data_IF_735376232707
#
_entry.id   IF_735376232707
#
_cell.length_a   1.000
_cell.length_b   1.000
_cell.length_c   1.000
_cell.angle_alpha   90.00
_cell.angle_beta   90.00
_cell.angle_gamma   90.00
#
_symmetry.space_group_name_H-M   'P 1'
#
loop_
_entity.id
_entity.type
_entity.pdbx_description
1 polymer ?
#
# COMPACT_ATOMS: atom_id res chain seq x y z
N UNK A 1 6.33 42.15 -50.30
CA UNK A 1 5.20 42.42 -48.83
C UNK A 1 4.87 41.18 -48.44
N UNK A 2 4.42 40.69 -48.70
CA UNK A 2 3.07 39.48 -48.03
C UNK A 2 4.20 38.28 -47.75
N UNK A 3 5.50 37.97 -48.16
CA UNK A 3 6.77 36.81 -47.34
C UNK A 3 7.08 37.27 -45.84
N UNK A 4 7.14 39.04 -46.10
CA UNK A 4 7.52 39.32 -44.62
C UNK A 4 6.52 39.27 -43.63
N UNK A 5 5.13 39.56 -43.98
CA UNK A 5 4.50 39.29 -42.90
C UNK A 5 4.01 38.20 -42.43
N UNK A 6 3.70 37.02 -43.36
CA UNK A 6 3.75 35.60 -43.09
C UNK A 6 5.19 35.63 -41.95
N UNK A 7 6.06 35.98 -42.27
CA UNK A 7 7.76 35.80 -41.04
C UNK A 7 7.07 36.27 -40.06
N UNK A 8 6.59 37.54 -39.78
CA UNK A 8 6.01 37.79 -38.57
C UNK A 8 5.25 37.61 -37.52
N UNK A 9 4.31 36.56 -38.82
CA UNK A 9 3.09 36.16 -37.84
C UNK A 9 3.65 35.07 -37.24
N UNK A 10 4.43 34.04 -37.83
CA UNK A 10 5.15 33.03 -37.12
C UNK A 10 5.65 33.10 -35.86
N UNK A 11 6.37 34.13 -36.31
CA UNK A 11 7.61 34.46 -35.26
C UNK A 11 6.69 34.81 -33.69
N UNK A 12 5.49 35.76 -34.07
CA UNK A 12 4.75 36.06 -33.27
C UNK A 12 3.79 34.67 -32.17
N UNK A 13 3.65 33.86 -33.02
CA UNK A 13 3.37 33.01 -32.51
C UNK A 13 3.75 31.64 -32.06
N UNK A 14 4.83 32.05 -32.98
CA UNK A 14 6.47 30.77 -31.98
C UNK A 14 6.56 31.17 -30.29
N UNK A 15 6.58 32.35 -30.30
CA UNK A 15 6.93 33.16 -28.63
C UNK A 15 6.25 32.61 -28.11
N UNK A 16 4.68 32.84 -28.52
CA UNK A 16 3.24 32.76 -27.57
C UNK A 16 3.14 31.52 -26.92
N UNK A 17 3.60 30.53 -27.65
CA UNK A 17 3.33 29.10 -27.26
C UNK A 17 4.37 28.49 -26.02
N UNK A 18 5.53 29.59 -25.88
CA UNK A 18 6.78 29.03 -24.62
C UNK A 18 5.84 29.54 -23.03
N UNK A 19 5.18 30.57 -23.21
CA UNK A 19 4.55 31.01 -21.85
C UNK A 19 3.47 29.87 -21.12
N UNK A 20 2.85 29.22 -21.65
CA UNK A 20 1.74 28.54 -21.29
C UNK A 20 1.92 27.82 -19.98
N UNK A 21 2.71 28.01 -18.85
CA UNK A 21 3.02 27.47 -17.86
C UNK A 21 1.78 26.76 -17.27
N UNK A 22 2.13 25.78 -17.47
CA UNK A 22 0.81 24.79 -16.64
C UNK A 22 0.42 25.50 -15.28
N UNK A 23 -0.56 25.64 -14.36
CA UNK A 23 -0.59 26.50 -12.65
C UNK A 23 -0.39 25.47 -12.08
N UNK A 24 0.43 24.63 -11.07
CA UNK A 24 0.57 23.94 -10.24
C UNK A 24 -0.48 24.56 -9.34
N UNK A 25 -1.54 23.42 -9.32
CA UNK A 25 -2.35 23.70 -7.70
C UNK A 25 -2.10 23.02 -6.42
N UNK A 26 -1.14 23.78 -5.24
CA UNK A 26 -0.43 23.33 -4.44
C UNK A 26 -2.10 22.91 -3.82
N UNK A 27 -2.19 22.45 -3.09
CA UNK A 27 -3.21 22.18 -1.97
C UNK A 27 -2.95 23.17 -1.03
N UNK A 28 -4.56 24.18 -1.18
CA UNK A 28 -4.12 25.17 -0.42
C UNK A 28 -5.65 25.43 0.19
N UNK A 29 -5.52 25.75 1.46
CA UNK A 29 -6.86 25.63 2.75
C UNK A 29 -6.59 27.24 3.15
N UNK A 30 -8.30 27.56 3.29
CA UNK A 30 -8.64 28.67 3.84
C UNK A 30 -9.58 28.24 5.21
N UNK A 31 -8.67 28.69 6.42
CA UNK A 31 -9.07 28.19 7.58
C UNK A 31 -9.15 29.20 9.23
N UNK A 32 -10.46 29.23 9.55
CA UNK A 32 -10.32 30.37 10.69
C UNK A 32 -9.24 30.42 11.35
N UNK A 33 -8.09 29.51 11.63
CA UNK A 33 -7.33 28.90 13.02
C UNK A 33 -6.10 27.78 12.26
N UNK A 34 -5.12 27.53 12.07
CA UNK A 34 -4.08 26.54 12.03
C UNK A 34 -2.70 26.90 12.71
N UNK A 35 -2.06 26.12 12.79
CA UNK A 35 -1.10 25.92 12.78
C UNK A 35 0.11 24.64 12.35
N UNK A 36 1.57 25.37 11.70
CA UNK A 36 2.57 24.07 11.91
C UNK A 36 3.47 24.60 12.47
N UNK A 37 3.71 23.27 13.36
CA UNK A 37 5.30 23.10 13.94
C UNK A 37 5.90 22.08 13.50
N UNK A 38 7.26 21.64 13.00
CA UNK A 38 8.21 21.20 12.54
C UNK A 38 9.26 20.78 13.64
N UNK A 39 9.78 19.57 13.73
CA UNK A 39 10.83 19.09 15.10
C UNK A 39 11.46 18.19 14.00
N UNK A 40 12.90 17.78 14.42
CA UNK A 40 13.57 16.70 13.85
C UNK A 40 13.03 15.18 13.76
N UNK A 41 12.18 14.49 14.45
CA UNK A 41 11.37 13.98 14.82
C UNK A 41 10.08 13.86 13.79
N UNK A 42 9.66 14.74 13.57
CA UNK A 42 8.76 14.75 12.43
C UNK A 42 7.59 16.17 12.65
N UNK A 43 7.04 16.20 11.85
CA UNK A 43 5.70 17.78 11.88
C UNK A 43 4.71 17.26 11.91
N UNK A 44 3.78 18.45 12.39
CA UNK A 44 2.53 18.51 12.84
C UNK A 44 1.71 19.70 12.73
N UNK A 45 0.92 19.39 11.80
CA UNK A 45 -0.23 20.54 10.92
C UNK A 45 -1.22 20.12 11.61
N UNK A 46 -2.02 21.31 12.20
CA UNK A 46 -4.00 21.58 12.46
C UNK A 46 -4.05 22.59 11.78
N UNK A 47 -5.17 22.56 11.46
CA UNK A 47 -6.63 23.23 10.64
C UNK A 47 -7.76 23.32 11.23
N UNK A 48 -8.37 24.60 12.15
CA UNK A 48 -10.04 24.58 12.08
C UNK A 48 -10.96 25.76 11.53
N UNK A 49 -11.85 25.30 11.47
CA UNK A 49 -12.82 25.83 10.99
C UNK A 49 -12.67 25.83 9.08
N UNK A 50 -12.09 24.50 8.88
CA UNK A 50 -12.99 24.11 7.72
C UNK A 50 -14.50 24.14 7.29
N UNK A 51 -14.43 24.91 6.08
CA UNK A 51 -15.64 24.84 5.81
C UNK A 51 -17.27 24.18 5.15
N UNK A 52 -15.93 22.72 4.56
CA UNK A 52 -16.37 21.83 3.82
C UNK A 52 -15.86 20.45 4.09
N UNK A 53 -15.60 19.64 4.55
CA UNK A 53 -15.66 17.89 4.85
C UNK A 53 -16.02 16.73 3.87
N UNK A 54 -16.85 17.37 3.16
CA UNK A 54 -17.41 15.96 2.18
C UNK A 54 -16.26 15.92 1.09
N UNK A 55 -15.59 14.31 1.04
CA UNK A 55 -15.78 14.14 -0.24
C UNK A 55 -16.00 14.08 -1.36
N UNK A 56 -16.10 13.93 -2.87
CA UNK A 56 -16.79 13.97 -3.94
C UNK A 56 -16.24 12.93 -4.88
N UNK A 57 -16.97 12.29 -5.37
CA UNK A 57 -16.07 11.03 -6.36
C UNK A 57 -16.96 11.18 -7.54
N UNK A 58 -15.95 11.20 -8.87
CA UNK A 58 -16.15 11.11 -10.03
C UNK A 58 -15.53 9.97 -10.95
N UNK A 59 -15.71 9.11 -11.74
CA UNK A 59 -15.13 8.62 -12.61
C UNK A 59 -13.69 9.13 -13.05
N UNK A 60 -12.63 8.35 -11.88
CA UNK A 60 -11.54 9.00 -11.95
C UNK A 60 -10.68 10.10 -11.75
N UNK A 61 -11.75 10.89 -11.09
CA UNK A 61 -11.08 12.49 -10.17
C UNK A 61 -12.31 12.54 -8.72
N UNK A 62 -10.76 12.60 -7.59
CA UNK A 62 -11.15 12.72 -6.84
C UNK A 62 -11.38 14.17 -6.22
N UNK A 63 -12.57 15.01 -5.28
CA UNK A 63 -11.95 16.15 -4.79
C UNK A 63 -12.58 15.89 -3.85
N UNK A 64 -11.11 16.05 -2.56
CA UNK A 64 -11.28 16.02 -1.38
C UNK A 64 -11.38 17.07 -0.70
N UNK A 65 -11.79 17.45 0.09
CA UNK A 65 -12.72 18.79 1.40
C UNK A 65 -11.50 18.01 2.24
N UNK A 66 -11.22 19.21 3.46
CA UNK A 66 -10.04 18.83 4.06
C UNK A 66 -9.02 19.20 4.05
N UNK A 67 -7.99 19.85 4.56
CA UNK A 67 -6.60 19.87 4.22
C UNK A 67 -5.56 18.59 4.93
N UNK A 68 -6.10 18.52 6.13
CA UNK A 68 -5.17 16.89 6.52
C UNK A 68 -5.77 15.85 5.64
N UNK A 69 -5.51 15.32 4.25
CA UNK A 69 -5.53 14.51 3.39
C UNK A 69 -4.58 13.44 4.02
N UNK A 70 -4.28 12.51 4.37
CA UNK A 70 -3.34 10.94 4.06
C UNK A 70 -2.68 11.30 2.97
N UNK A 71 -1.74 12.13 2.52
CA UNK A 71 -0.75 11.19 1.53
C UNK A 71 -1.02 10.09 1.74
N UNK A 72 -1.79 9.78 0.77
CA UNK A 72 -1.68 7.84 0.20
C UNK A 72 -0.36 7.71 -0.60
N UNK A 73 1.05 7.98 0.05
CA UNK A 73 2.00 7.21 -0.65
C UNK A 73 1.19 6.42 -0.98
N UNK A 74 1.19 6.35 -2.81
CA UNK A 74 0.99 5.17 -3.77
C UNK A 74 1.52 3.86 -3.20
N UNK A 75 1.28 3.17 -1.85
CA UNK A 75 1.30 1.68 -2.00
C UNK A 75 1.14 1.19 -3.01
N UNK A 76 2.58 0.87 -4.27
CA UNK A 76 2.66 -0.19 -5.12
C UNK A 76 1.27 -1.14 -4.89
N UNK A 77 0.19 -0.67 -4.52
CA UNK A 77 -0.42 -1.98 -4.22
C UNK A 77 -0.49 -2.89 -5.39
N UNK A 78 1.22 -3.70 -4.87
CA UNK A 78 1.48 -5.54 -6.05
C UNK A 78 0.04 -5.57 -6.78
N UNK A 79 -0.34 -5.54 -7.87
CA UNK A 79 -1.41 -6.17 -8.27
C UNK A 79 -1.34 -7.69 -7.69
N UNK A 80 -1.72 -8.46 -7.55
CA UNK A 80 -1.41 -10.04 -6.99
C UNK A 80 -1.87 -10.17 -8.59
N UNK A 81 -0.53 -10.80 -9.14
CA UNK A 81 -0.54 -11.74 -10.52
C UNK A 81 -1.34 -12.52 -10.47
N UNK A 82 -2.24 -12.72 -11.26
CA UNK A 82 -3.23 -13.48 -11.01
C UNK A 82 -3.26 -14.84 -11.12
N UNK A 83 -2.55 -14.99 -9.50
CA UNK A 83 -2.02 -16.90 -9.46
C UNK A 83 -3.07 -17.57 -9.32
N UNK A 84 -3.02 -18.61 -9.62
CA UNK A 84 -4.14 -19.74 -8.80
C UNK A 84 -3.75 -19.93 -7.70
N UNK A 85 -2.52 -19.46 -6.95
CA UNK A 85 -2.30 -20.30 -5.49
C UNK A 85 -3.07 -20.06 -4.44
N UNK A 86 -3.51 -20.95 -4.13
CA UNK A 86 -4.40 -21.31 -3.01
C UNK A 86 -3.51 -21.49 -1.59
N UNK A 87 -3.28 -20.73 -0.22
CA UNK A 87 -2.52 -20.48 0.79
C UNK A 87 -3.75 -20.79 1.82
N UNK A 88 -3.67 -21.44 2.62
CA UNK A 88 -4.30 -21.76 4.19
C UNK A 88 -3.35 -21.84 5.10
N UNK A 89 -3.71 -21.46 6.12
CA UNK A 89 -3.47 -21.94 7.35
C UNK A 89 -4.23 -22.50 8.29
N UNK A 90 -3.70 -23.39 9.09
CA UNK A 90 -4.22 -24.46 10.24
C UNK A 90 -3.62 -25.05 11.30
N UNK A 91 -4.26 -25.33 11.97
CA UNK A 91 -5.53 -25.13 12.71
C UNK A 91 -5.62 -23.60 13.20
N UNK A 92 -6.65 -23.12 13.28
CA UNK A 92 -6.76 -22.26 13.81
C UNK A 92 -8.41 -22.06 14.37
N UNK A 93 -8.11 -21.97 16.15
CA UNK A 93 -7.21 -22.03 17.04
C UNK A 93 -6.25 -22.69 17.06
N UNK A 94 -5.17 -22.44 17.23
CA UNK A 94 -3.76 -23.05 17.31
C UNK A 94 -2.78 -23.24 18.85
N UNK A 95 -2.28 -24.79 19.03
CA UNK A 95 -1.94 -24.56 20.35
C UNK A 95 -0.32 -24.61 20.46
N UNK A 96 0.17 -25.43 19.91
CA UNK A 96 1.70 -25.85 19.54
C UNK A 96 2.47 -25.09 18.32
N UNK A 97 1.24 -25.49 17.08
CA UNK A 97 1.63 -25.11 16.04
C UNK A 97 0.52 -24.75 14.89
N UNK A 98 1.27 -24.04 13.92
CA UNK A 98 0.06 -23.92 12.99
C UNK A 98 1.22 -24.76 11.73
N UNK A 99 0.29 -25.00 10.49
CA UNK A 99 0.45 -25.28 9.52
C UNK A 99 0.23 -24.30 8.57
N UNK A 100 1.18 -23.89 7.49
CA UNK A 100 0.75 -23.19 6.22
C UNK A 100 0.73 -24.06 5.17
N UNK A 101 -0.08 -24.16 4.60
CA UNK A 101 -0.63 -25.27 3.26
C UNK A 101 -0.26 -23.94 1.88
N UNK A 102 0.31 -24.54 1.15
CA UNK A 102 0.40 -23.66 -0.42
C UNK A 102 0.39 -24.80 -1.32
N UNK A 103 -0.72 -24.47 -2.31
CA UNK A 103 -0.94 -25.28 -3.55
C UNK A 103 -0.42 -23.81 -4.67
N UNK A 104 0.59 -24.30 -5.63
CA UNK A 104 0.73 -23.25 -6.44
C UNK A 104 1.15 -24.12 -8.21
N UNK A 105 1.00 -23.34 -8.71
CA UNK A 105 1.17 -24.51 -10.34
C UNK A 105 2.54 -23.65 -10.62
N UNK A 106 3.33 -23.01 -9.86
CA UNK A 106 4.86 -22.97 -9.84
C UNK A 106 5.42 -23.20 -9.09
N UNK A 107 6.64 -24.38 -9.28
CA UNK A 107 7.81 -24.54 -8.29
C UNK A 107 8.10 -23.10 -7.96
N UNK A 108 9.21 -23.49 -6.81
CA UNK A 108 10.26 -22.50 -6.05
C UNK A 108 9.99 -21.88 -4.23
N UNK A 109 10.18 -21.19 -3.71
CA UNK A 109 10.57 -21.09 -2.68
C UNK A 109 9.34 -20.10 -2.03
N UNK A 110 8.26 -20.32 -0.93
CA UNK A 110 7.56 -19.83 -0.07
C UNK A 110 8.35 -19.16 0.83
N UNK A 111 7.56 -17.86 1.59
CA UNK A 111 8.58 -17.20 2.19
C UNK A 111 7.13 -16.70 3.50
N UNK A 112 7.57 -16.55 5.22
CA UNK A 112 6.65 -16.62 5.77
C UNK A 112 6.63 -16.04 6.87
N UNK A 113 6.00 -14.90 7.08
CA UNK A 113 6.80 -14.02 8.03
C UNK A 113 5.04 -13.61 10.07
N UNK A 114 5.85 -14.01 10.90
CA UNK A 114 4.87 -14.02 11.82
C UNK A 114 4.60 -12.51 12.43
N UNK A 115 4.26 -12.06 13.21
CA UNK A 115 4.00 -10.88 13.53
C UNK A 115 3.06 -10.56 15.08
N UNK A 116 3.34 -10.07 15.64
CA UNK A 116 2.65 -9.69 17.51
C UNK A 116 1.52 -9.03 16.63
N UNK A 117 0.67 -8.45 17.43
CA UNK A 117 -0.66 -7.80 17.59
C UNK A 117 0.13 -6.23 17.22
N UNK A 118 1.54 -5.95 17.56
CA UNK A 118 2.61 -4.55 17.40
C UNK A 118 3.12 -4.42 16.03
N UNK A 119 3.17 -5.54 14.94
CA UNK A 119 3.50 -5.55 14.18
C UNK A 119 5.23 -6.14 14.04
N UNK A 120 5.22 -6.45 15.23
CA UNK A 120 6.84 -6.88 15.36
C UNK A 120 6.94 -8.34 14.44
N UNK A 121 8.36 -8.63 13.81
CA UNK A 121 8.35 -10.38 13.43
C UNK A 121 9.04 -10.69 14.64
N UNK A 122 8.14 -11.82 14.84
CA UNK A 122 8.19 -13.04 16.07
C UNK A 122 9.25 -13.78 15.12
N UNK A 123 8.96 -14.43 13.87
CA UNK A 123 9.48 -15.36 13.28
C UNK A 123 9.45 -14.94 11.76
N UNK A 124 10.21 -15.45 11.13
CA UNK A 124 10.38 -15.70 9.90
C UNK A 124 10.77 -17.04 9.12
N UNK A 125 10.74 -17.45 8.33
CA UNK A 125 11.25 -18.72 7.16
C UNK A 125 10.71 -19.06 5.64
N UNK A 126 11.73 -19.66 5.47
CA UNK A 126 11.27 -20.34 3.71
C UNK A 126 11.24 -21.30 4.22
N UNK A 127 10.40 -21.93 2.40
CA UNK A 127 10.30 -23.25 2.36
C UNK A 127 9.83 -23.54 0.75
N UNK A 128 10.43 -24.55 0.70
CA UNK A 128 10.11 -25.26 -1.24
C UNK A 128 8.93 -25.74 -1.24
N UNK A 129 8.64 -25.12 -2.15
CA UNK A 129 7.11 -25.35 -2.74
C UNK A 129 7.31 -26.28 -4.80
N UNK A 130 6.69 -27.57 -4.48
CA UNK A 130 6.42 -28.13 -5.87
C UNK A 130 5.08 -28.01 -6.40
N UNK A 131 5.59 -27.24 -7.42
CA UNK A 131 4.51 -27.12 -8.65
C UNK A 131 3.47 -27.78 -8.66
N UNK A 132 1.98 -28.03 -8.67
CA UNK A 132 0.70 -28.83 -8.76
C UNK A 132 0.63 -29.78 -7.97
N UNK A 133 1.27 -29.73 -6.43
CA UNK A 133 1.33 -30.71 -5.34
C UNK A 133 1.07 -29.43 -4.16
N UNK A 134 0.40 -30.50 -3.13
CA UNK A 134 -0.03 -29.40 -1.68
C UNK A 134 1.22 -29.61 -1.21
N UNK A 135 1.93 -28.30 -0.49
CA UNK A 135 3.24 -28.32 0.31
C UNK A 135 3.14 -28.22 1.47
N UNK A 136 3.25 -28.61 2.68
CA UNK A 136 2.93 -28.31 4.09
C UNK A 136 3.83 -27.64 4.31
N UNK A 137 3.98 -26.58 5.36
CA UNK A 137 5.68 -26.04 6.50
C UNK A 137 4.77 -25.92 7.83
N UNK A 138 5.67 -26.39 8.85
CA UNK A 138 5.14 -26.16 10.58
C UNK A 138 5.47 -25.37 10.95
N UNK A 139 4.88 -24.19 11.29
CA UNK A 139 5.30 -22.95 11.88
C UNK A 139 5.14 -23.25 14.11
N UNK A 140 6.20 -23.12 14.64
CA UNK A 140 6.18 -23.68 16.01
C UNK A 140 5.53 -22.59 16.85
N UNK A 141 4.82 -22.63 18.12
CA UNK A 141 3.84 -21.91 18.47
C UNK A 141 4.57 -21.64 20.17
N UNK A 142 4.90 -22.72 20.51
CA UNK A 142 5.05 -23.54 21.91
C UNK A 142 5.74 -22.78 22.90
N UNK A 143 6.50 -21.40 22.54
CA UNK A 143 7.02 -20.38 22.68
C UNK A 143 6.41 -18.79 22.43
N UNK A 144 5.12 -19.34 22.73
CA UNK A 144 5.04 -17.76 22.19
C UNK A 144 3.39 -18.10 23.51
N UNK A 145 3.39 -16.37 24.45
CA UNK A 145 1.88 -16.20 25.05
C UNK A 145 0.66 -16.17 23.81
N UNK A 146 -0.56 -17.14 24.95
CA UNK A 146 -1.54 -16.91 24.27
C UNK A 146 -2.08 -15.55 24.03
N UNK A 147 -2.65 -15.27 22.81
CA UNK A 147 -3.02 -14.39 21.90
C UNK A 147 -3.08 -14.26 20.83
N UNK A 148 -3.40 -12.97 19.68
CA UNK A 148 -3.86 -12.75 18.24
C UNK A 148 -2.17 -12.93 18.17
N UNK A 149 -2.23 -13.64 16.57
CA UNK A 149 -1.22 -13.15 15.63
C UNK A 149 -1.30 -12.99 13.74
N UNK A 150 -0.31 -12.18 13.63
CA UNK A 150 -0.35 -12.15 12.46
C UNK A 150 0.48 -13.01 11.25
N UNK A 151 -0.02 -13.95 10.68
CA UNK A 151 1.12 -14.52 9.35
C UNK A 151 1.17 -13.89 8.20
N UNK A 152 2.00 -13.52 7.62
CA UNK A 152 1.98 -13.32 5.94
C UNK A 152 2.63 -14.24 5.28
N UNK A 153 2.42 -14.90 4.25
CA UNK A 153 2.78 -15.84 3.34
C UNK A 153 3.08 -15.50 2.18
N UNK A 154 3.96 -15.59 1.36
CA UNK A 154 3.82 -14.92 0.28
C UNK A 154 4.48 -16.40 -0.74
N UNK A 155 3.94 -16.92 -1.85
CA UNK A 155 4.09 -17.92 -2.46
C UNK A 155 5.00 -17.89 -3.41
N UNK A 156 5.54 -18.36 -4.05
CA UNK A 156 6.38 -18.65 -5.25
C UNK A 156 6.08 -17.86 -6.39
N UNK A 157 4.50 -17.41 -6.58
CA UNK A 157 4.54 -16.71 -7.78
C UNK A 157 4.26 -15.30 -7.02
N UNK A 158 5.10 -15.04 -6.37
CA UNK A 158 4.61 -13.50 -5.05
C UNK A 158 3.42 -12.95 -4.98
N UNK A 159 2.64 -14.09 -4.59
CA UNK A 159 1.39 -14.09 -4.08
C UNK A 159 1.22 -14.20 -2.78
N UNK A 160 0.77 -13.14 -2.17
CA UNK A 160 0.91 -12.41 -0.46
C UNK A 160 -0.38 -12.89 -0.22
N UNK A 161 -0.53 -13.77 1.03
CA UNK A 161 -1.64 -13.59 1.78
C UNK A 161 -1.61 -13.41 3.42
N UNK A 162 -2.34 -12.55 4.03
CA UNK A 162 -2.38 -12.88 5.09
C UNK A 162 -3.53 -13.32 6.52
N UNK A 163 -2.56 -14.43 6.93
CA UNK A 163 -4.10 -14.34 7.90
C UNK A 163 -3.73 -14.48 9.69
N UNK A 164 -5.09 -14.27 10.60
CA UNK A 164 -5.14 -13.59 11.60
C UNK A 164 -5.13 -15.44 12.31
N UNK A 165 -4.42 -15.82 13.37
CA UNK A 165 -4.45 -16.62 14.24
C UNK A 165 -4.59 -16.66 15.62
N UNK A 166 -5.59 -17.28 16.30
CA UNK A 166 -5.59 -17.20 17.77
C UNK A 166 -4.46 -18.39 18.38
N UNK A 167 -3.83 -18.51 19.25
CA UNK A 167 -2.75 -19.05 20.04
C UNK A 167 -3.53 -18.97 21.11
N UNK A 168 -3.90 -20.49 21.49
CA UNK A 168 -4.34 -20.79 22.82
C UNK A 168 -3.61 -21.45 23.57
N UNK A 169 -3.94 -21.83 25.14
CA UNK A 169 -2.91 -22.84 25.74
C UNK A 169 -3.24 -24.42 25.47
#
# INVERSE_FOLDING_TARGET
>A
MIKKFILLLVGVFGVGLHLARSQSITPQVVSSNGNFSSASWGSLSSTVGEAAIVTLQSTGNFLTQGFQQPQTLSVVVYSPKNSNDVVTVFPNPAINFTLIDVISESSGTANFQLFDIQGKIIQNGSFDVIGGAQNQHRVLLNNLASGMYLISVTSPSATTKNFKIQKTN
#
